data_IF_974123065319
#
_entry.id   IF_974123065319
#
_cell.length_a   1.000
_cell.length_b   1.000
_cell.length_c   1.000
_cell.angle_alpha   90.00
_cell.angle_beta   90.00
_cell.angle_gamma   90.00
#
_symmetry.space_group_name_H-M   'P 1'
#
loop_
_entity.id
_entity.type
_entity.pdbx_description
1 polymer ?
#
# COMPACT_ATOMS: atom_id res chain seq x y z
N UNK A 1 14.91 32.15 15.42
CA UNK A 1 13.58 32.26 16.22
C UNK A 1 14.04 30.76 16.71
N UNK A 2 13.27 30.42 18.15
CA UNK A 2 13.54 29.01 18.29
C UNK A 2 12.73 28.21 18.54
N UNK A 3 12.55 26.77 18.04
CA UNK A 3 11.37 25.79 17.99
C UNK A 3 11.12 25.74 19.02
N UNK A 4 9.88 25.51 19.42
CA UNK A 4 9.51 25.17 20.98
C UNK A 4 9.77 23.64 21.37
N UNK A 5 9.82 23.26 22.43
CA UNK A 5 9.90 22.51 22.85
C UNK A 5 9.23 21.13 23.11
N UNK A 6 9.36 20.12 22.62
CA UNK A 6 8.48 19.06 21.95
C UNK A 6 7.70 17.47 23.00
N UNK A 7 8.14 18.33 23.88
CA UNK A 7 7.43 17.99 25.71
C UNK A 7 5.72 18.06 25.47
N UNK A 8 4.92 18.77 24.52
CA UNK A 8 3.50 19.65 24.64
C UNK A 8 2.75 18.52 23.51
N UNK A 9 2.71 17.49 22.91
CA UNK A 9 2.38 16.27 22.12
C UNK A 9 0.84 16.88 22.47
N UNK A 10 -0.06 17.59 21.54
CA UNK A 10 -1.49 17.27 21.90
C UNK A 10 -2.19 16.12 21.63
N UNK A 11 -3.25 15.36 22.77
CA UNK A 11 -3.55 14.42 22.59
C UNK A 11 -4.50 13.88 21.00
N UNK A 12 -3.94 13.11 20.84
CA UNK A 12 -4.60 12.96 19.09
C UNK A 12 -5.78 13.21 19.20
N UNK A 13 -6.58 14.05 18.04
CA UNK A 13 -7.52 14.65 17.71
C UNK A 13 -8.44 13.80 17.38
N UNK A 14 -9.24 13.66 18.35
CA UNK A 14 -11.35 13.11 18.04
C UNK A 14 -11.45 12.74 16.89
N UNK A 15 -11.55 12.21 15.80
CA UNK A 15 -11.86 12.33 14.76
C UNK A 15 -13.22 12.91 14.15
N UNK A 16 -13.38 13.55 13.12
CA UNK A 16 -14.05 14.17 12.63
C UNK A 16 -15.04 13.34 12.10
N UNK A 17 -16.27 12.83 12.42
CA UNK A 17 -17.19 11.91 12.36
C UNK A 17 -18.28 11.57 10.90
N UNK A 18 -18.07 13.07 10.19
CA UNK A 18 -18.89 12.76 9.10
C UNK A 18 -18.61 12.37 8.01
N UNK A 19 -16.75 12.79 7.96
CA UNK A 19 -16.42 12.02 6.43
C UNK A 19 -14.84 11.78 6.45
N UNK A 20 -14.68 11.32 7.18
CA UNK A 20 -13.34 9.93 6.88
C UNK A 20 -13.12 9.44 5.35
N UNK A 21 -12.65 10.11 5.30
CA UNK A 21 -11.42 9.21 3.87
C UNK A 21 -11.21 8.16 4.61
N UNK A 22 -10.94 7.11 4.08
CA UNK A 22 -10.14 5.82 4.09
C UNK A 22 -8.49 6.12 3.68
N UNK A 23 -8.03 5.68 5.33
CA UNK A 23 -6.53 5.58 5.50
C UNK A 23 -6.21 4.02 4.50
N UNK A 24 -5.20 3.89 3.75
CA UNK A 24 -4.82 2.98 2.86
C UNK A 24 -2.82 2.72 2.98
N UNK A 25 -2.82 2.02 3.05
CA UNK A 25 -1.26 1.71 3.23
C UNK A 25 -0.76 0.46 2.14
N UNK A 26 0.18 1.12 1.05
CA UNK A 26 0.42 -0.27 0.45
C UNK A 26 2.04 -0.01 -0.02
N UNK A 27 2.90 -1.59 -0.22
CA UNK A 27 4.07 -1.53 -0.85
C UNK A 27 4.58 -2.29 -1.64
N UNK A 28 5.64 -1.65 -2.19
CA UNK A 28 6.44 -2.14 -3.29
C UNK A 28 7.60 -2.12 -2.82
N UNK A 29 7.63 -3.96 -2.24
CA UNK A 29 9.14 -4.36 -1.91
C UNK A 29 10.06 -4.58 -3.14
N UNK A 30 10.85 -3.58 -3.79
CA UNK A 30 11.43 -3.88 -5.02
C UNK A 30 13.19 -4.11 -4.51
N UNK A 31 13.67 -5.76 -5.19
CA UNK A 31 14.55 -6.21 -5.50
C UNK A 31 15.40 -5.51 -6.23
N UNK A 32 15.85 -4.74 -5.99
CA UNK A 32 16.96 -3.75 -7.24
C UNK A 32 18.07 -4.81 -8.04
N UNK A 33 18.97 -6.07 -7.09
CA UNK A 33 19.58 -6.85 -7.57
C UNK A 33 19.19 -7.46 -8.81
N UNK A 34 18.02 -8.39 -8.59
CA UNK A 34 17.19 -9.09 -9.63
C UNK A 34 16.33 -8.48 -10.19
N UNK A 35 16.05 -7.16 -9.90
CA UNK A 35 14.70 -6.17 -10.38
C UNK A 35 13.25 -6.95 -10.37
N UNK A 36 12.99 -7.01 -9.55
CA UNK A 36 11.90 -8.10 -9.14
C UNK A 36 10.81 -7.25 -7.78
N UNK A 37 10.01 -7.57 -8.29
CA UNK A 37 8.86 -6.95 -7.12
C UNK A 37 7.93 -8.13 -6.27
N UNK A 38 7.33 -8.02 -5.37
CA UNK A 38 6.52 -9.12 -4.64
C UNK A 38 5.05 -8.38 -5.18
N UNK A 39 4.47 -9.63 -5.57
CA UNK A 39 2.67 -9.35 -5.41
C UNK A 39 2.07 -9.93 -5.60
N UNK A 40 0.96 -9.75 -5.07
CA UNK A 40 -0.16 -10.78 -4.91
C UNK A 40 -1.32 -11.17 -5.94
N UNK A 41 -1.21 -12.06 -5.65
CA UNK A 41 -2.44 -11.88 -6.43
C UNK A 41 -4.09 -12.22 -5.68
N UNK A 42 -5.63 -11.32 -5.92
CA UNK A 42 -6.59 -12.11 -5.30
C UNK A 42 -7.19 -12.69 -5.58
N UNK A 43 -7.85 -13.58 -4.60
CA UNK A 43 -8.67 -15.25 -4.98
C UNK A 43 -9.88 -14.98 -5.30
N UNK A 44 -10.70 -15.57 -6.13
CA UNK A 44 -11.44 -15.67 -6.49
C UNK A 44 -12.95 -15.32 -5.00
N UNK A 45 -12.71 -15.52 -3.76
CA UNK A 45 -13.67 -15.15 -2.56
C UNK A 45 -12.87 -13.62 -2.13
N UNK A 46 -12.29 -12.60 -3.14
CA UNK A 46 -11.78 -11.74 -2.69
C UNK A 46 -13.08 -10.77 -3.12
N UNK A 47 -13.34 -10.03 -2.22
CA UNK A 47 -14.83 -8.69 -2.49
C UNK A 47 -14.65 -8.10 -4.08
N UNK A 48 -13.21 -7.98 -4.21
CA UNK A 48 -13.04 -6.68 -4.96
C UNK A 48 -12.03 -7.44 -6.17
N UNK A 49 -11.80 -6.94 -7.21
CA UNK A 49 -11.12 -7.53 -8.50
C UNK A 49 -10.26 -8.73 -8.22
N UNK A 50 -11.38 -9.52 -8.00
CA UNK A 50 -11.07 -11.51 -8.14
C UNK A 50 -10.41 -11.72 -9.16
N UNK A 51 -8.76 -12.10 -8.67
CA UNK A 51 -8.36 -13.15 -9.91
C UNK A 51 -7.26 -12.10 -10.49
N UNK A 52 -7.14 -10.73 -9.99
CA UNK A 52 -6.49 -9.56 -10.51
C UNK A 52 -5.34 -9.72 -9.54
N UNK A 53 -4.19 -9.18 -9.76
CA UNK A 53 -3.11 -8.61 -9.59
C UNK A 53 -2.99 -7.79 -8.71
N UNK A 54 -2.14 -7.08 -7.32
CA UNK A 54 -2.01 -6.10 -6.77
C UNK A 54 -0.68 -6.21 -6.17
N UNK A 55 -0.27 -4.77 -5.49
CA UNK A 55 0.46 -4.94 -4.36
C UNK A 55 0.12 -5.32 -2.87
N UNK A 56 0.96 -5.99 -2.21
CA UNK A 56 0.80 -5.57 -0.68
C UNK A 56 0.26 -4.71 -0.20
N UNK A 57 -1.58 -4.54 -0.01
CA UNK A 57 -2.01 -3.27 0.48
C UNK A 57 -3.38 -3.47 1.58
N UNK A 58 -3.44 -2.88 2.51
CA UNK A 58 -4.45 -2.71 3.11
C UNK A 58 -5.04 -1.28 4.15
N UNK A 59 -5.58 -1.89 5.13
CA UNK A 59 -6.32 -0.58 5.72
C UNK A 59 -5.83 0.26 7.10
N UNK A 60 -5.52 1.13 7.05
CA UNK A 60 -5.14 1.84 8.56
C UNK A 60 -6.15 1.38 9.52
N UNK A 61 -5.60 0.52 10.47
CA UNK A 61 -6.43 0.89 12.15
C UNK A 61 -6.62 2.14 12.80
N UNK A 62 -7.81 2.20 13.40
CA UNK A 62 -7.39 3.53 14.00
C UNK A 62 -6.58 3.30 14.70
N UNK A 63 -6.07 5.36 14.89
CA UNK A 63 -4.69 5.48 15.79
C UNK A 63 -3.56 4.59 15.46
N UNK A 64 -3.42 3.87 14.15
CA UNK A 64 -2.24 3.38 13.78
C UNK A 64 -1.31 3.90 12.77
N UNK A 65 -0.61 4.52 12.67
CA UNK A 65 0.93 5.23 11.71
C UNK A 65 0.59 4.82 10.58
N UNK A 66 0.49 5.09 9.63
CA UNK A 66 0.44 4.88 8.19
C UNK A 66 1.63 4.22 7.81
N UNK A 67 3.16 4.23 8.46
CA UNK A 67 3.85 3.88 8.15
C UNK A 67 4.34 2.13 8.50
N UNK A 68 3.29 1.53 10.13
CA UNK A 68 3.14 0.58 10.75
C UNK A 68 1.77 -0.28 9.94
N UNK A 69 0.75 0.57 9.87
CA UNK A 69 -0.17 -0.39 8.76
C UNK A 69 0.64 -0.65 7.22
N UNK A 70 1.65 -0.07 6.68
CA UNK A 70 2.22 -0.89 5.78
C UNK A 70 3.20 -2.04 6.18
N UNK A 71 3.82 -1.85 7.26
CA UNK A 71 4.98 -3.20 8.16
C UNK A 71 3.79 -3.96 8.21
N UNK A 72 2.82 -3.88 9.07
CA UNK A 72 1.86 -4.98 9.38
C UNK A 72 0.82 -5.81 8.12
N UNK A 73 0.12 -4.92 6.77
CA UNK A 73 -0.22 -5.29 6.34
C UNK A 73 0.85 -6.24 5.18
N UNK A 74 1.98 -5.86 4.95
CA UNK A 74 2.87 -6.41 4.10
C UNK A 74 3.26 -7.90 4.93
N UNK A 75 3.32 -7.67 6.72
CA UNK A 75 3.71 -9.08 6.86
C UNK A 75 2.30 -9.97 6.85
N UNK A 76 1.17 -9.44 7.36
CA UNK A 76 0.50 -10.04 7.33
C UNK A 76 0.06 -10.61 6.26
N UNK A 77 0.08 -10.41 5.05
CA UNK A 77 -0.61 -11.10 3.34
C UNK A 77 0.88 -11.65 3.06
N UNK A 78 2.15 -11.39 2.91
CA UNK A 78 3.41 -11.71 2.45
C UNK A 78 4.44 -12.86 3.51
N UNK A 79 4.26 -12.07 5.23
CA UNK A 79 5.20 -12.47 5.86
C UNK A 79 6.94 -12.04 5.58
N UNK A 80 6.41 -11.18 4.88
CA UNK A 80 7.79 -10.10 4.40
C UNK A 80 7.81 -9.20 5.66
N UNK A 81 8.78 -8.61 6.27
CA UNK A 81 9.24 -7.33 7.41
C UNK A 81 9.65 -6.68 6.80
N UNK A 82 9.74 -5.06 6.63
CA UNK A 82 10.87 -4.02 6.36
C UNK A 82 10.20 -3.07 7.73
N UNK A 83 11.51 -2.42 7.71
CA UNK A 83 11.58 -1.32 9.21
C UNK A 83 10.51 -0.16 7.98
N UNK A 84 9.96 0.34 9.57
CA UNK A 84 9.30 1.43 9.54
C UNK A 84 10.18 2.43 8.51
N UNK A 85 11.50 3.17 9.32
CA UNK A 85 12.26 4.37 8.90
C UNK A 85 12.96 3.51 7.38
N UNK A 86 12.89 2.55 7.36
CA UNK A 86 13.31 2.52 5.63
C UNK A 86 12.26 2.57 4.43
N UNK A 87 11.01 2.45 5.05
CA UNK A 87 9.92 2.56 4.20
C UNK A 87 10.14 4.37 3.40
N UNK A 88 9.91 4.16 2.14
CA UNK A 88 10.11 5.91 1.41
C UNK A 88 8.98 6.02 0.82
N UNK A 89 8.02 7.24 0.99
CA UNK A 89 6.58 7.46 -0.50
C UNK A 89 7.37 6.80 -1.46
N UNK A 90 6.75 6.55 -2.21
CA UNK A 90 6.66 6.17 -3.46
C UNK A 90 5.72 6.62 -4.38
N UNK A 91 4.40 6.74 -3.93
CA UNK A 91 3.59 7.30 -4.90
C UNK A 91 1.98 7.27 -3.71
N UNK A 92 0.90 8.73 -4.32
CA UNK A 92 0.02 8.47 -3.70
C UNK A 92 -1.36 8.58 -4.25
N UNK A 93 -2.15 7.52 -3.81
CA UNK A 93 -3.80 7.84 -5.14
C UNK A 93 -4.77 8.46 -3.74
N UNK A 94 -5.09 9.33 -4.50
CA UNK A 94 -5.85 10.28 -3.80
C UNK A 94 -7.56 9.68 -4.72
N UNK A 95 -8.37 8.63 -4.12
CA UNK A 95 -9.36 8.04 -4.77
C UNK A 95 -11.05 8.73 -4.33
N UNK A 96 -12.00 9.25 -5.05
CA UNK A 96 -13.24 10.00 -4.72
C UNK A 96 -14.19 8.85 -4.48
N UNK A 97 -14.02 7.61 -4.56
CA UNK A 97 -14.73 6.54 -3.57
C UNK A 97 -14.05 5.18 -4.07
N UNK A 98 -14.36 4.15 -3.84
CA UNK A 98 -14.09 2.71 -3.24
C UNK A 98 -15.06 1.77 -3.18
N UNK A 99 -15.12 0.49 -3.22
CA UNK A 99 -15.74 -0.34 -2.59
C UNK A 99 -16.25 -0.52 -1.17
N UNK A 100 -15.56 -0.11 -1.02
CA UNK A 100 -15.35 -0.75 0.77
C UNK A 100 -14.98 0.98 1.49
N UNK A 101 -14.87 2.14 0.59
CA UNK A 101 -14.88 3.71 0.85
C UNK A 101 -15.90 4.36 -0.26
N UNK A 102 -17.22 4.30 0.26
CA UNK A 102 -17.57 4.89 -0.22
C UNK A 102 -17.62 6.85 -0.39
N UNK A 103 -16.71 7.23 0.77
CA UNK A 103 -16.56 8.40 0.70
C UNK A 103 -15.29 8.94 0.44
N UNK A 104 -14.29 7.76 -0.42
CA UNK A 104 -13.22 8.53 -0.88
C UNK A 104 -11.90 7.42 -0.02
N UNK A 105 -10.88 7.23 -0.66
CA UNK A 105 -9.93 6.90 0.19
C UNK A 105 -8.52 7.38 -0.58
N UNK A 106 -7.45 7.45 0.60
CA UNK A 106 -6.26 8.06 0.08
C UNK A 106 -5.10 6.53 0.45
N UNK A 107 -4.42 6.14 -0.30
CA UNK A 107 -3.51 5.25 -0.41
C UNK A 107 -2.30 5.79 -0.68
N UNK A 108 -1.25 5.48 0.48
CA UNK A 108 -0.44 6.52 0.44
C UNK A 108 0.92 4.57 0.31
N UNK A 109 1.40 4.42 -1.16
CA UNK A 109 2.39 3.39 -1.32
C UNK A 109 3.82 4.11 -0.99
N UNK A 110 3.97 2.99 -0.12
CA UNK A 110 5.76 2.74 0.14
C UNK A 110 6.57 2.09 -0.89
N UNK A 111 7.94 2.50 -0.98
CA UNK A 111 8.85 1.40 -1.82
C UNK A 111 9.62 1.13 -0.68
N UNK A 112 10.28 -0.17 -0.23
CA UNK A 112 10.80 -0.45 0.61
C UNK A 112 12.12 -1.63 -0.52
N UNK A 113 13.30 -1.29 -0.09
CA UNK A 113 14.33 -2.07 -0.76
C UNK A 113 15.12 -3.09 0.44
N UNK A 114 15.10 -2.74 1.72
CA UNK A 114 15.58 -3.74 2.64
C UNK A 114 14.31 -4.58 3.17
N UNK A 115 14.43 -6.14 3.05
CA UNK A 115 13.55 -6.40 3.85
C UNK A 115 14.06 -7.79 4.65
N UNK A 116 13.34 -8.62 5.54
CA UNK A 116 13.65 -9.72 5.91
C UNK A 116 12.30 -10.92 6.07
N UNK A 117 12.65 -12.52 5.36
CA UNK A 117 11.97 -13.38 5.60
C UNK A 117 11.58 -13.49 3.68
N UNK A 118 10.89 -14.34 2.98
CA UNK A 118 10.71 -14.64 2.02
C UNK A 118 9.07 -14.59 2.06
N UNK A 119 8.86 -14.63 0.64
CA UNK A 119 7.37 -14.32 0.30
C UNK A 119 6.76 -15.32 0.25
N UNK A 120 5.38 -15.49 1.19
CA UNK A 120 4.81 -16.48 1.22
C UNK A 120 3.43 -16.05 1.48
N UNK A 121 2.27 -17.17 1.01
CA UNK A 121 1.00 -16.08 0.95
C UNK A 121 0.13 -16.75 2.60
N UNK A 122 -0.13 -15.46 3.38
CA UNK A 122 -0.34 -16.19 4.71
C UNK A 122 -1.73 -15.65 4.88
N UNK A 123 -2.12 -15.11 3.74
CA UNK A 123 -3.86 -15.07 3.96
C UNK A 123 -4.61 -15.58 2.31
N UNK A 124 -4.55 -17.23 2.90
CA UNK A 124 -5.12 -18.26 1.38
C UNK A 124 -6.16 -17.71 1.06
N UNK A 125 -7.59 -17.21 2.10
CA UNK A 125 -8.46 -16.83 1.36
C UNK A 125 -8.85 -15.55 1.05
N UNK A 126 -7.93 -14.40 1.29
CA UNK A 126 -7.94 -12.93 0.38
C UNK A 126 -7.28 -13.45 -1.03
N UNK A 127 -6.15 -13.99 -0.98
CA UNK A 127 -5.25 -14.21 -2.11
C UNK A 127 -5.16 -15.72 -2.34
N UNK A 128 -4.95 -15.76 -4.08
CA UNK A 128 -4.74 -17.35 -4.32
C UNK A 128 -2.78 -17.37 -4.42
N UNK A 129 -2.03 -16.10 -4.61
CA UNK A 129 -0.97 -16.64 -4.64
C UNK A 129 0.17 -15.26 -4.40
N UNK A 130 1.44 -15.10 -3.62
CA UNK A 130 2.33 -14.26 -3.35
C UNK A 130 3.38 -14.79 -4.33
N UNK A 131 3.95 -13.79 -4.85
CA UNK A 131 5.43 -14.14 -5.54
C UNK A 131 6.20 -12.77 -5.95
N UNK A 132 7.34 -13.29 -6.67
CA UNK A 132 8.44 -12.15 -7.39
C UNK A 132 8.01 -12.28 -8.41
N UNK A 133 7.81 -11.10 -9.01
CA UNK A 133 7.68 -10.84 -10.20
C UNK A 133 8.54 -9.84 -10.91
N UNK A 134 9.24 -10.26 -12.34
CA UNK A 134 9.84 -9.00 -13.00
C UNK A 134 8.95 -8.25 -13.04
N UNK A 135 10.01 -6.72 -13.12
CA UNK A 135 9.20 -5.70 -13.34
C UNK A 135 8.94 -5.17 -14.58
N UNK A 136 9.49 -6.09 -15.85
CA UNK A 136 9.74 -5.99 -17.16
C UNK A 136 8.53 -7.15 -17.68
N UNK A 137 8.06 -7.58 -16.44
CA UNK A 137 6.92 -9.57 -16.84
C UNK A 137 5.60 -8.42 -15.72
N UNK A 138 5.39 -7.40 -15.96
CA UNK A 138 4.00 -7.24 -14.99
C UNK A 138 2.46 -7.66 -15.72
N UNK A 139 1.96 -8.74 -14.94
CA UNK A 139 1.02 -8.71 -15.79
C UNK A 139 0.24 -7.89 -15.97
N UNK A 140 -0.92 -8.14 -16.83
CA UNK A 140 -1.72 -7.11 -17.42
C UNK A 140 -2.93 -7.40 -16.54
N UNK A 141 -3.37 -8.42 -16.25
CA UNK A 141 -4.67 -8.20 -15.21
C UNK A 141 -4.46 -8.04 -13.59
N UNK A 142 -4.10 -6.61 -13.96
CA UNK A 142 -3.38 -5.82 -12.08
C UNK A 142 -4.60 -4.75 -12.00
N UNK A 143 -4.95 -4.83 -10.73
CA UNK A 143 -5.66 -3.23 -9.85
C UNK A 143 -5.46 -2.09 -10.55
N UNK A 144 -5.92 -1.40 -11.25
CA UNK A 144 -5.70 -0.09 -12.20
C UNK A 144 -4.61 0.80 -11.54
N UNK A 145 -5.19 1.45 -10.18
CA UNK A 145 -4.93 2.57 -9.63
C UNK A 145 -3.12 2.23 -9.24
N UNK A 146 -3.61 0.62 -8.67
CA UNK A 146 -2.17 0.44 -8.02
C UNK A 146 -0.89 -0.04 -9.11
N UNK A 147 -1.44 -0.96 -10.36
CA UNK A 147 -0.88 -0.88 -11.99
C UNK A 147 0.00 0.39 -12.03
N UNK A 148 -0.93 1.62 -12.10
CA UNK A 148 -0.68 2.79 -12.59
C UNK A 148 0.47 3.40 -11.27
N UNK A 149 0.73 3.33 -10.16
CA UNK A 149 1.72 3.89 -8.85
C UNK A 149 2.92 2.94 -9.32
N UNK A 150 2.62 1.64 -9.42
CA UNK A 150 3.85 1.08 -9.51
C UNK A 150 4.32 1.31 -11.10
N UNK A 151 3.75 1.51 -11.98
CA UNK A 151 4.73 1.77 -13.03
C UNK A 151 5.34 3.42 -12.86
N UNK A 152 4.33 4.24 -12.57
CA UNK A 152 4.83 5.82 -12.23
C UNK A 152 6.39 5.51 -11.07
N UNK A 153 6.14 4.86 -10.23
CA UNK A 153 7.49 4.50 -9.14
C UNK A 153 8.37 3.49 -10.16
N UNK A 154 8.61 3.19 -11.25
CA UNK A 154 9.47 2.34 -12.19
C UNK A 154 10.05 3.42 -12.69
N UNK A 155 9.66 4.15 -13.55
CA UNK A 155 9.81 4.91 -14.14
C UNK A 155 10.09 6.57 -14.04
N UNK A 156 10.02 6.90 -12.65
CA UNK A 156 9.84 8.25 -11.78
C UNK A 156 8.88 9.33 -12.63
N UNK A 157 7.74 8.86 -12.73
CA UNK A 157 6.72 9.33 -13.13
C UNK A 157 5.94 10.09 -12.01
N UNK A 158 4.39 10.50 -11.99
CA UNK A 158 3.80 11.60 -10.90
C UNK A 158 3.86 10.90 -9.76
N UNK A 159 3.66 11.71 -8.47
CA UNK A 159 3.92 10.72 -7.04
C UNK A 159 2.33 11.48 -6.84
N UNK A 160 1.60 11.62 -7.45
CA UNK A 160 0.42 11.48 -7.12
C UNK A 160 -0.65 11.43 -8.12
N UNK A 161 -1.75 10.08 -7.95
CA UNK A 161 -3.05 10.51 -8.70
C UNK A 161 -4.08 10.44 -8.01
N UNK A 162 -5.39 10.82 -9.12
CA UNK A 162 -7.00 11.22 -8.54
C UNK A 162 -7.53 10.44 -9.31
N UNK A 163 -7.95 9.50 -8.64
CA UNK A 163 -9.11 8.33 -9.31
C UNK A 163 -10.29 9.14 -9.18
N UNK A 164 -11.25 9.10 -9.98
CA UNK A 164 -12.55 9.54 -9.93
C UNK A 164 -13.13 10.52 -9.64
N UNK A 165 -12.28 11.54 -9.69
CA UNK A 165 -12.81 13.24 -9.71
C UNK A 165 -12.69 13.72 -10.75
N UNK A 166 -13.69 14.51 -10.82
CA UNK A 166 -14.27 15.25 -12.04
C UNK A 166 -13.90 16.67 -11.77
#
# INVERSE_FOLDING_TARGET
>A
MAQPNTEDQPKALKPALESMTLLVAAVIVHDKDTNRVVLLQRSENAKFAQGMWDLPVGKSDPGEPITETAVRELYEETGLTVKPESLKVAHIIHGAWGVEAPKGFLTVIFAAHEWTGEPENREPRKHAQVRWVDVDAIPENFVKTTASALRNYLTGGTEVSLNGWQ
#
